data_IF_708863050938
#
_entry.id   IF_708863050938
#
_cell.length_a   1.000
_cell.length_b   1.000
_cell.length_c   1.000
_cell.angle_alpha   90.00
_cell.angle_beta   90.00
_cell.angle_gamma   90.00
#
_symmetry.space_group_name_H-M   'P 1'
#
loop_
_entity.id
_entity.type
_entity.pdbx_description
1 polymer ?
#
# COMPACT_ATOMS: atom_id res chain seq x y z
N UNK A 1 4.68 4.15 -24.21
CA UNK A 1 5.96 4.29 -23.27
C UNK A 1 7.10 3.50 -24.48
N UNK A 2 7.59 4.27 -24.42
CA UNK A 2 9.08 3.51 -25.44
C UNK A 2 10.44 2.54 -24.99
N UNK A 3 10.76 2.04 -25.16
CA UNK A 3 12.39 1.38 -24.70
C UNK A 3 12.72 2.12 -23.74
N UNK A 4 13.27 3.15 -23.46
CA UNK A 4 13.97 4.31 -22.39
C UNK A 4 13.38 4.33 -21.56
N UNK A 5 11.83 5.27 -21.25
CA UNK A 5 11.00 5.10 -20.14
C UNK A 5 10.74 3.64 -19.45
N UNK A 6 10.78 2.67 -20.61
CA UNK A 6 10.51 1.19 -19.42
C UNK A 6 12.14 0.93 -18.92
N UNK A 7 13.64 1.34 -19.29
CA UNK A 7 13.84 0.89 -18.51
C UNK A 7 14.44 1.71 -17.60
N UNK A 8 14.20 2.91 -17.79
CA UNK A 8 14.54 4.39 -16.43
C UNK A 8 13.27 3.44 -14.97
N UNK A 9 12.23 3.45 -15.78
CA UNK A 9 10.86 2.95 -14.69
C UNK A 9 11.65 1.43 -13.72
N UNK A 10 12.47 0.60 -14.36
CA UNK A 10 13.09 -0.71 -13.86
C UNK A 10 13.48 -0.08 -12.71
N UNK A 11 15.28 0.65 -13.61
CA UNK A 11 15.82 1.47 -12.63
C UNK A 11 15.92 1.88 -11.25
N UNK A 12 14.63 3.13 -11.50
CA UNK A 12 13.80 3.70 -10.54
C UNK A 12 13.25 2.86 -9.41
N UNK A 13 12.35 2.17 -9.74
CA UNK A 13 11.85 0.59 -8.77
C UNK A 13 12.87 -0.26 -7.86
N UNK A 14 13.87 -0.56 -8.61
CA UNK A 14 14.74 -1.10 -8.05
C UNK A 14 15.56 0.07 -6.86
N UNK A 15 15.67 1.02 -7.40
CA UNK A 15 15.93 1.73 -6.63
C UNK A 15 15.35 2.17 -4.91
N UNK A 16 13.83 2.62 -5.14
CA UNK A 16 13.13 2.46 -4.37
C UNK A 16 12.59 1.49 -3.73
N UNK A 17 12.87 0.55 -4.24
CA UNK A 17 12.72 -1.03 -3.20
C UNK A 17 13.55 -1.18 -2.37
N UNK A 18 15.08 -0.91 -2.44
CA UNK A 18 15.90 -0.85 -2.26
C UNK A 18 16.01 -0.08 -0.93
N UNK A 19 15.46 1.17 -1.38
CA UNK A 19 15.33 2.77 0.29
C UNK A 19 14.58 2.08 0.95
N UNK A 20 12.98 1.59 0.42
CA UNK A 20 11.55 0.70 1.22
C UNK A 20 12.32 -0.17 2.06
N UNK A 21 13.28 -1.15 1.45
CA UNK A 21 13.79 -1.98 2.29
C UNK A 21 14.80 -1.96 3.40
N UNK A 22 15.94 -1.27 2.59
CA UNK A 22 16.92 -0.78 4.06
C UNK A 22 16.25 0.37 4.91
N UNK A 23 15.95 1.44 4.35
CA UNK A 23 15.55 2.56 5.43
C UNK A 23 13.78 2.39 6.11
N UNK A 24 12.74 2.37 5.46
CA UNK A 24 11.78 2.34 6.02
C UNK A 24 11.21 1.92 6.96
N UNK A 25 10.72 2.37 7.48
CA UNK A 25 10.53 1.86 9.06
C UNK A 25 11.34 1.89 10.14
N UNK A 26 12.87 2.53 9.99
CA UNK A 26 13.72 2.03 10.64
C UNK A 26 14.44 0.36 10.55
N UNK A 27 14.09 0.37 9.06
CA UNK A 27 14.94 -0.80 8.24
C UNK A 27 13.39 -2.35 8.59
N UNK A 28 12.73 -2.38 8.53
CA UNK A 28 11.72 -3.03 9.74
C UNK A 28 10.79 -3.44 8.32
N UNK A 29 10.86 -2.37 7.67
CA UNK A 29 10.36 -3.07 5.69
C UNK A 29 11.02 -3.94 4.60
N UNK A 30 12.17 -4.70 5.62
CA UNK A 30 13.17 -5.73 4.48
C UNK A 30 12.33 -6.83 3.71
N UNK A 31 12.00 -7.07 2.73
CA UNK A 31 11.64 -8.18 1.74
C UNK A 31 10.26 -7.45 1.47
N UNK A 32 9.30 -6.33 2.30
CA UNK A 32 8.07 -6.55 1.79
C UNK A 32 7.98 -6.45 0.32
N UNK A 33 6.45 -6.45 0.20
CA UNK A 33 6.27 -6.79 -1.44
C UNK A 33 5.33 -5.59 -1.77
N UNK A 34 5.13 -4.71 -0.72
CA UNK A 34 3.97 -3.40 -1.14
C UNK A 34 3.95 -2.67 -2.56
N UNK A 35 5.52 -1.74 -2.96
CA UNK A 35 5.60 -1.49 -3.91
C UNK A 35 5.70 -2.03 -5.38
N UNK A 36 5.62 -3.13 -5.47
CA UNK A 36 5.33 -3.96 -6.21
C UNK A 36 3.86 -4.36 -6.85
N UNK A 37 3.23 -4.79 -5.46
CA UNK A 37 1.58 -4.55 -5.62
C UNK A 37 0.96 -3.68 -6.07
N UNK A 38 1.41 -2.22 -5.62
CA UNK A 38 0.85 -0.69 -5.76
C UNK A 38 1.34 -0.76 -7.16
N UNK A 39 2.55 -0.76 -7.49
CA UNK A 39 2.75 -0.64 -8.87
C UNK A 39 1.84 -1.84 -9.93
N UNK A 40 1.95 -2.68 -9.65
CA UNK A 40 0.73 -4.03 -10.64
C UNK A 40 -0.64 -3.55 -10.61
N UNK A 41 -0.99 -2.56 -9.31
CA UNK A 41 -2.18 -2.02 -9.17
C UNK A 41 -2.87 -0.78 -10.03
N UNK A 42 -1.68 -0.16 -9.95
CA UNK A 42 -1.66 1.05 -10.95
C UNK A 42 -1.57 1.11 -12.12
N UNK A 43 -0.91 -0.24 -12.73
CA UNK A 43 -0.92 -0.53 -14.19
C UNK A 43 -2.49 -0.89 -14.66
N UNK A 44 -3.31 -1.54 -13.63
CA UNK A 44 -4.30 -2.04 -14.14
C UNK A 44 -5.54 -1.18 -13.88
N UNK A 45 -5.00 0.15 -12.75
CA UNK A 45 -6.21 1.20 -13.06
C UNK A 45 -5.78 2.12 -14.22
N UNK A 46 -4.74 2.25 -14.23
CA UNK A 46 -4.04 3.25 -15.70
C UNK A 46 -4.78 3.13 -17.11
N UNK A 47 -5.36 1.23 -17.22
CA UNK A 47 -5.74 1.32 -18.47
C UNK A 47 -7.17 1.40 -18.34
N UNK A 48 -7.93 2.28 -16.98
CA UNK A 48 -9.33 2.29 -17.44
C UNK A 48 -9.44 3.99 -17.08
N UNK A 49 -8.64 4.51 -16.71
CA UNK A 49 -8.69 6.01 -15.87
C UNK A 49 -8.07 6.70 -16.46
N UNK A 50 -6.62 6.24 -17.80
CA UNK A 50 -6.55 7.26 -18.39
C UNK A 50 -5.91 8.56 -17.96
N UNK A 51 -4.53 7.84 -17.80
CA UNK A 51 -3.15 8.90 -17.37
C UNK A 51 -2.14 8.47 -17.95
N UNK A 52 -1.09 9.40 -17.72
CA UNK A 52 -0.08 9.25 -18.55
C UNK A 52 1.25 8.13 -17.54
N UNK A 53 1.37 6.96 -18.84
CA UNK A 53 1.48 5.55 -18.14
C UNK A 53 3.23 5.90 -17.76
N UNK A 54 3.76 6.71 -17.46
CA UNK A 54 5.55 6.71 -17.21
C UNK A 54 5.37 7.64 -15.82
N UNK A 55 4.33 8.80 -15.73
CA UNK A 55 3.94 9.33 -14.08
C UNK A 55 3.60 8.54 -13.36
N UNK A 56 2.59 7.76 -13.91
CA UNK A 56 1.78 6.35 -12.81
C UNK A 56 2.68 5.42 -12.23
N UNK A 57 3.54 4.83 -13.15
CA UNK A 57 4.14 3.84 -12.66
C UNK A 57 5.62 4.16 -11.96
N UNK A 58 6.29 5.50 -12.02
CA UNK A 58 7.45 5.95 -11.73
C UNK A 58 6.79 6.52 -10.32
N UNK A 59 5.65 7.05 -10.33
CA UNK A 59 5.00 7.84 -9.20
C UNK A 59 4.08 6.65 -7.91
N UNK A 60 3.77 5.45 -8.60
CA UNK A 60 3.47 4.38 -7.89
C UNK A 60 5.03 3.52 -6.90
N UNK A 61 6.07 3.33 -7.91
CA UNK A 61 7.11 2.92 -7.42
C UNK A 61 7.69 3.67 -6.21
N UNK A 62 7.58 5.54 -6.27
CA UNK A 62 8.15 6.34 -5.23
C UNK A 62 7.54 6.83 -4.01
N UNK A 63 6.33 6.88 -4.00
CA UNK A 63 4.75 6.91 -3.63
C UNK A 63 5.34 7.25 -1.82
N UNK A 64 6.01 6.28 -1.45
CA UNK A 64 6.25 5.87 -0.17
C UNK A 64 7.90 5.96 0.20
N UNK A 65 9.03 6.70 -0.67
CA UNK A 65 10.74 6.60 -0.90
C UNK A 65 10.67 8.06 0.78
N UNK A 66 9.51 9.01 0.96
CA UNK A 66 9.70 10.05 2.04
C UNK A 66 10.20 8.99 4.03
N UNK A 67 9.47 7.79 3.30
CA UNK A 67 9.77 6.84 4.77
C UNK A 67 11.01 6.52 5.12
N UNK A 68 11.88 6.95 4.61
CA UNK A 68 13.24 6.38 4.57
C UNK A 68 13.95 7.67 5.58
N UNK A 69 13.49 8.42 5.78
CA UNK A 69 13.34 10.14 6.52
C UNK A 69 12.74 10.22 7.74
N UNK A 70 11.48 9.31 8.09
CA UNK A 70 11.01 9.00 9.00
C UNK A 70 9.93 9.49 9.06
N UNK A 71 9.17 10.28 7.86
CA UNK A 71 7.91 11.32 8.00
C UNK A 71 7.62 10.88 6.83
N UNK A 72 6.19 10.09 6.99
CA UNK A 72 5.31 10.36 5.24
C UNK A 72 4.04 11.49 5.67
N UNK A 73 3.80 12.26 6.48
CA UNK A 73 2.80 13.20 7.06
C UNK A 73 3.45 14.63 6.76
N UNK A 74 4.05 15.28 6.86
CA UNK A 74 4.65 16.67 6.49
C UNK A 74 4.72 16.90 4.93
N UNK A 75 3.59 17.24 4.10
CA UNK A 75 3.67 17.15 2.85
C UNK A 75 5.20 18.15 2.13
N UNK A 76 5.43 18.44 2.97
CA UNK A 76 6.74 19.53 2.40
C UNK A 76 7.59 18.48 2.67
N UNK A 77 8.06 17.98 3.74
CA UNK A 77 8.94 16.77 3.67
C UNK A 77 9.31 15.77 2.81
N UNK A 78 7.71 15.23 2.25
CA UNK A 78 7.24 14.31 1.54
C UNK A 78 8.13 14.52 -0.06
N UNK A 79 7.34 15.84 -0.41
CA UNK A 79 8.00 16.60 -1.42
C UNK A 79 9.65 16.58 -1.70
N UNK A 80 10.41 17.36 -0.87
CA UNK A 80 11.58 17.67 -0.39
C UNK A 80 12.23 15.88 -0.75
N UNK A 81 12.10 15.24 -0.16
CA UNK A 81 12.65 14.08 -0.37
C UNK A 81 12.61 13.03 -1.12
N UNK A 82 11.46 13.10 -1.91
CA UNK A 82 10.75 12.65 -3.27
C UNK A 82 11.64 13.54 -4.30
N UNK A 83 11.68 14.83 -4.16
CA UNK A 83 12.75 15.57 -5.05
C UNK A 83 13.75 15.08 -4.92
N UNK A 84 14.31 15.24 -3.97
CA UNK A 84 16.20 14.52 -3.92
C UNK A 84 16.43 12.98 -4.45
N UNK A 85 15.22 12.50 -3.84
CA UNK A 85 15.12 10.95 -4.78
C UNK A 85 14.94 11.11 -6.41
N UNK A 86 14.23 12.01 -7.21
CA UNK A 86 14.66 12.07 -8.47
C UNK A 86 15.33 12.85 -8.82
N UNK A 87 16.23 13.81 -7.88
CA UNK A 87 17.28 14.68 -8.90
C UNK A 87 18.54 13.14 -8.81
N UNK A 88 18.61 11.88 -8.79
CA UNK A 88 19.34 11.03 -9.24
C UNK A 88 19.51 10.36 -10.37
N UNK A 89 18.18 11.10 -10.76
CA UNK A 89 17.66 10.48 -12.95
C UNK A 89 17.53 11.93 -12.82
N UNK A 90 18.82 12.04 -14.10
CA UNK A 90 18.55 13.57 -15.29
C UNK A 90 17.97 13.07 -16.19
N UNK A 91 17.62 12.23 -16.60
CA UNK A 91 16.83 11.53 -17.44
C UNK A 91 15.25 12.26 -17.58
N UNK A 92 14.94 12.62 -16.19
CA UNK A 92 13.33 13.08 -15.89
C UNK A 92 13.36 14.60 -16.28
N UNK A 93 12.74 15.10 -16.96
CA UNK A 93 12.05 16.51 -17.26
C UNK A 93 11.37 16.82 -15.98
N UNK A 94 11.72 18.44 -15.92
CA UNK A 94 10.76 19.13 -14.89
C UNK A 94 9.45 18.97 -14.56
N UNK A 95 8.65 18.94 -16.09
CA UNK A 95 7.32 19.16 -15.48
C UNK A 95 6.89 17.43 -15.33
N UNK A 96 7.59 16.18 -15.64
CA UNK A 96 7.39 15.51 -15.30
C UNK A 96 7.62 15.14 -13.80
N UNK A 97 8.70 15.45 -13.78
CA UNK A 97 8.76 15.83 -11.82
C UNK A 97 8.14 15.73 -11.03
N UNK A 98 7.59 17.17 -11.66
CA UNK A 98 6.53 18.23 -10.86
C UNK A 98 5.41 17.60 -10.28
N UNK A 99 4.62 16.40 -11.63
CA UNK A 99 3.34 15.60 -11.83
C UNK A 99 3.91 14.17 -10.97
N UNK A 100 5.00 13.53 -10.77
CA UNK A 100 5.62 12.42 -10.31
C UNK A 100 5.72 12.72 -8.67
N UNK A 101 6.10 13.83 -8.41
CA UNK A 101 6.04 14.47 -7.04
C UNK A 101 4.65 15.13 -6.26
N UNK A 102 3.47 15.20 -6.92
CA UNK A 102 2.08 14.88 -6.96
C UNK A 102 1.51 13.90 -6.57
N UNK A 103 2.25 12.81 -6.88
CA UNK A 103 1.69 11.55 -6.70
C UNK A 103 1.91 11.17 -5.47
N UNK A 104 3.59 11.33 -5.13
CA UNK A 104 3.78 11.03 -3.77
C UNK A 104 3.49 11.68 -2.43
N UNK A 105 2.70 13.08 -2.50
CA UNK A 105 2.26 13.66 -1.73
C UNK A 105 0.81 13.62 -1.50
N UNK A 106 0.48 12.77 -2.85
CA UNK A 106 -1.28 12.53 -2.35
C UNK A 106 -1.93 11.73 -1.64
N UNK A 107 -1.15 11.46 -0.67
CA UNK A 107 -1.47 10.37 0.46
C UNK A 107 -2.69 10.89 1.17
N UNK A 108 -2.96 12.28 1.62
CA UNK A 108 -4.17 12.72 2.16
C UNK A 108 -4.81 13.77 1.30
N UNK A 109 -6.07 13.80 0.56
CA UNK A 109 -6.85 14.17 -0.76
C UNK A 109 -6.97 15.88 0.34
N UNK A 110 -7.40 16.00 1.59
CA UNK A 110 -7.59 17.28 2.68
C UNK A 110 -9.14 18.08 1.33
N UNK A 111 -9.64 17.35 0.87
CA UNK A 111 -10.56 18.32 0.01
C UNK A 111 -9.90 18.83 -1.25
N UNK A 112 -8.25 18.39 -1.67
CA UNK A 112 -8.15 18.80 -2.49
C UNK A 112 -8.35 18.00 -3.88
N UNK A 113 -8.66 18.52 -5.41
CA UNK A 113 -8.61 17.59 -6.49
C UNK A 113 -7.84 17.43 -6.97
N UNK A 114 -6.37 15.61 -6.66
CA UNK A 114 -5.61 15.27 -7.20
C UNK A 114 -5.56 15.41 -9.24
N UNK A 115 -4.66 15.62 -9.13
CA UNK A 115 -4.57 15.27 -11.07
C UNK A 115 -4.62 13.38 -10.76
N UNK A 116 -5.57 13.38 -12.52
CA UNK A 116 -5.81 11.57 -12.75
C UNK A 116 -4.69 10.91 -12.24
N UNK A 117 -3.53 10.99 -12.61
CA UNK A 117 -2.27 10.18 -12.41
C UNK A 117 -1.89 9.94 -11.01
N UNK A 118 -1.74 11.18 -10.02
CA UNK A 118 -1.44 11.33 -8.86
C UNK A 118 -3.15 10.21 -7.72
N UNK A 119 -4.21 10.39 -8.43
CA UNK A 119 -5.60 9.60 -7.71
C UNK A 119 -5.23 8.39 -8.16
N UNK A 120 -4.53 7.90 -9.58
CA UNK A 120 -4.11 6.64 -9.78
C UNK A 120 -3.70 5.68 -8.67
N UNK A 121 -2.31 6.52 -8.38
CA UNK A 121 -1.59 6.14 -7.53
C UNK A 121 -1.74 6.02 -5.75
N UNK A 122 -2.50 7.00 -5.56
CA UNK A 122 -3.37 7.01 -4.45
C UNK A 122 -4.33 5.43 -3.97
N UNK A 123 -5.41 5.89 -5.16
CA UNK A 123 -6.36 4.14 -5.33
C UNK A 123 -5.16 2.95 -5.05
N UNK A 124 -4.27 2.84 -6.14
CA UNK A 124 -3.18 1.62 -6.18
C UNK A 124 -2.68 1.42 -4.50
N UNK A 125 -1.99 2.09 -3.82
CA UNK A 125 -1.67 2.17 -2.48
C UNK A 125 -3.13 2.26 -1.39
N UNK A 126 -4.37 2.66 -1.17
CA UNK A 126 -5.29 2.22 -0.96
C UNK A 126 -5.49 1.32 -0.80
N UNK A 127 -6.38 0.47 -1.85
CA UNK A 127 -6.39 -0.81 -2.28
C UNK A 127 -5.74 -2.03 -1.78
N UNK A 128 -4.02 -1.58 -1.56
CA UNK A 128 -3.30 -2.61 -1.17
C UNK A 128 -3.59 -2.82 0.50
N UNK A 129 -4.12 -1.56 0.88
CA UNK A 129 -4.77 -1.75 2.23
C UNK A 129 -5.58 -1.84 2.71
N UNK A 130 -6.68 -2.45 1.70
CA UNK A 130 -8.11 -2.86 2.07
C UNK A 130 -8.27 -4.41 1.99
N UNK A 131 -9.33 -5.12 2.20
CA UNK A 131 -9.16 -6.28 2.27
C UNK A 131 -9.02 -7.00 3.47
N UNK A 132 -8.62 -8.51 3.10
CA UNK A 132 -7.75 -9.36 3.82
C UNK A 132 -6.27 -8.83 4.37
N UNK A 133 -5.50 -8.82 3.22
CA UNK A 133 -4.25 -7.58 3.28
C UNK A 133 -4.36 -6.56 4.11
N UNK A 134 -5.33 -5.82 4.06
CA UNK A 134 -5.06 -4.37 4.60
C UNK A 134 -5.55 -5.00 5.95
N UNK A 135 -5.91 -5.75 6.32
CA UNK A 135 -6.07 -6.12 7.76
C UNK A 135 -4.94 -6.30 8.30
N UNK A 136 -4.44 -7.48 7.95
CA UNK A 136 -3.01 -7.75 8.45
C UNK A 136 -2.27 -6.09 8.40
N UNK A 137 -2.22 -5.87 6.93
CA UNK A 137 -1.23 -4.52 6.74
C UNK A 137 -1.69 -3.60 8.42
N UNK A 138 -3.24 -3.49 8.53
CA UNK A 138 -3.39 -2.49 9.88
C UNK A 138 -3.01 -3.00 11.03
N UNK A 139 -3.18 -4.03 11.35
CA UNK A 139 -2.91 -4.31 12.81
C UNK A 139 -1.23 -4.75 13.10
N UNK A 140 -0.06 -4.43 11.90
CA UNK A 140 1.20 -4.77 11.79
C UNK A 140 1.71 -2.84 12.02
N UNK A 141 0.71 -2.26 11.53
CA UNK A 141 1.25 -0.56 11.24
C UNK A 141 0.57 -0.45 12.87
N UNK A 142 -0.37 -0.44 12.91
CA UNK A 142 -1.02 -0.21 14.61
C UNK A 142 -0.06 -0.54 15.98
N UNK A 143 -0.02 -2.16 15.27
CA UNK A 143 1.01 -2.26 16.37
C UNK A 143 2.52 -1.95 16.54
N UNK A 144 3.24 -1.46 15.65
CA UNK A 144 4.31 -0.97 15.13
C UNK A 144 4.50 0.19 15.73
N UNK A 145 4.27 0.58 15.16
CA UNK A 145 4.13 2.17 14.79
C UNK A 145 3.44 3.62 15.79
N UNK A 146 2.12 2.86 15.70
CA UNK A 146 0.92 3.49 16.38
C UNK A 146 0.86 3.41 18.31
N UNK A 147 0.60 2.08 18.67
CA UNK A 147 0.58 1.77 20.11
C UNK A 147 1.84 0.97 20.79
N UNK A 148 2.59 0.49 19.81
CA UNK A 148 4.07 -0.45 20.14
C UNK A 148 3.16 -1.38 21.11
N UNK A 149 2.39 -2.00 21.10
CA UNK A 149 2.34 -3.55 22.05
C UNK A 149 0.71 -4.16 20.91
N UNK A 150 1.19 -5.34 21.84
CA UNK A 150 -0.21 -6.31 21.17
C UNK A 150 -1.30 -5.68 21.34
N UNK A 151 -2.26 -5.47 20.05
CA UNK A 151 -3.64 -5.57 20.02
C UNK A 151 -4.76 -6.99 20.78
N UNK A 152 -5.74 -6.48 21.44
CA UNK A 152 -6.11 -7.54 21.97
C UNK A 152 -7.59 -6.93 22.74
N UNK A 153 -8.45 -7.67 22.30
CA UNK A 153 -10.38 -7.44 22.65
C UNK A 153 -10.48 -6.96 21.98
N UNK A 154 -11.75 -6.84 22.58
CA UNK A 154 -13.07 -6.05 21.56
C UNK A 154 -12.95 -4.01 21.30
N UNK A 155 -11.59 -3.75 22.08
CA UNK A 155 -11.81 -2.19 21.59
C UNK A 155 -11.28 -1.90 20.34
N UNK A 156 -9.59 -2.70 20.38
CA UNK A 156 -9.32 -3.20 18.98
C UNK A 156 -9.49 -3.29 17.83
N UNK A 157 -10.67 -4.53 18.19
CA UNK A 157 -10.89 -5.30 16.99
C UNK A 157 -12.32 -3.88 16.55
N UNK A 158 -13.06 -3.63 17.09
CA UNK A 158 -13.50 -2.02 16.68
C UNK A 158 -12.87 -1.10 15.98
N UNK A 159 -11.76 -0.67 16.35
CA UNK A 159 -10.62 0.24 15.55
C UNK A 159 -10.74 -0.46 14.18
N UNK A 160 -10.05 -1.23 14.32
CA UNK A 160 -9.48 -2.10 13.14
C UNK A 160 -10.78 -1.87 12.17
N UNK A 161 -12.07 -2.34 12.40
CA UNK A 161 -13.10 -2.23 11.36
C UNK A 161 -13.75 -0.74 11.20
N UNK A 162 -13.20 -0.17 12.07
CA UNK A 162 -13.42 1.21 11.44
C UNK A 162 -12.52 1.77 10.53
N UNK A 163 -11.51 1.70 10.72
CA UNK A 163 -9.93 1.68 10.36
C UNK A 163 -9.91 2.15 8.37
N UNK A 164 -10.21 0.52 8.63
CA UNK A 164 -10.82 -0.83 7.17
C UNK A 164 -11.89 0.16 6.61
N UNK A 165 -13.21 0.82 7.03
CA UNK A 165 -14.13 1.62 5.98
C UNK A 165 -14.13 2.96 5.55
N UNK A 166 -13.06 3.14 6.70
CA UNK A 166 -12.71 4.82 6.30
C UNK A 166 -11.32 4.65 4.49
N UNK A 167 -10.64 3.46 4.95
CA UNK A 167 -9.99 3.45 3.47
C UNK A 167 -10.66 3.43 2.35
N UNK A 168 -11.74 2.25 2.51
CA UNK A 168 -12.93 2.43 1.42
C UNK A 168 -13.51 3.67 0.97
N UNK A 169 -13.90 4.63 1.99
CA UNK A 169 -14.24 5.72 1.65
C UNK A 169 -13.46 6.77 1.06
N UNK A 170 -12.43 7.03 1.04
CA UNK A 170 -11.51 7.28 0.51
C UNK A 170 -10.59 7.35 -0.81
N UNK A 171 -11.52 6.13 -1.40
CA UNK A 171 -11.12 5.72 -2.90
C UNK A 171 -11.51 6.73 -4.09
N UNK A 172 -10.84 7.05 -4.76
CA UNK A 172 -10.81 8.29 -5.88
C UNK A 172 -12.07 8.10 -7.26
N UNK A 173 -11.11 6.84 -7.81
CA UNK A 173 -11.69 6.41 -9.41
C UNK A 173 -12.68 5.47 -8.97
N UNK A 174 -13.41 5.54 -10.21
CA UNK A 174 -14.77 4.75 -10.35
C UNK A 174 -14.11 3.16 -10.23
N UNK A 175 -12.90 2.50 -11.38
CA UNK A 175 -12.34 1.61 -10.94
C UNK A 175 -12.00 1.07 -10.02
N UNK A 176 -11.58 1.73 -8.90
CA UNK A 176 -11.08 1.68 -7.28
C UNK A 176 -11.85 1.17 -6.70
N UNK A 177 -13.24 2.01 -6.58
CA UNK A 177 -14.52 2.29 -5.90
C UNK A 177 -15.17 0.62 -6.44
N UNK A 178 -15.06 -0.12 -7.76
CA UNK A 178 -15.44 -0.78 -8.37
C UNK A 178 -14.92 -2.45 -7.74
N UNK A 179 -13.30 -2.18 -7.79
CA UNK A 179 -12.72 -3.20 -7.41
C UNK A 179 -12.77 -3.20 -5.50
N UNK A 180 -12.97 -2.33 -5.07
CA UNK A 180 -13.06 -2.54 -3.45
C UNK A 180 -13.88 -3.27 -2.62
N UNK A 181 -14.87 -3.50 -3.64
CA UNK A 181 -16.36 -4.00 -3.39
C UNK A 181 -16.20 -5.77 -2.93
N UNK A 182 -16.07 -6.07 -4.05
CA UNK A 182 -15.17 -7.75 -4.11
C UNK A 182 -13.99 -7.89 -3.03
N UNK A 183 -12.93 -7.01 -3.26
CA UNK A 183 -12.11 -7.43 -2.06
C UNK A 183 -12.40 -7.24 -0.74
N UNK A 184 -13.52 -6.12 -0.58
CA UNK A 184 -13.48 -5.93 0.96
C UNK A 184 -14.65 -7.27 0.97
N UNK A 185 -15.75 -7.37 0.39
CA UNK A 185 -16.74 -8.71 0.77
C UNK A 185 -15.82 -9.79 0.89
N UNK A 186 -14.90 -10.25 0.39
CA UNK A 186 -14.26 -11.54 0.50
C UNK A 186 -13.32 -11.33 1.69
N UNK A 187 -12.46 -10.28 1.87
CA UNK A 187 -12.12 -9.39 3.36
C UNK A 187 -12.54 -9.54 4.46
N UNK A 188 -13.94 -9.34 4.55
CA UNK A 188 -15.08 -9.45 5.77
C UNK A 188 -15.42 -10.35 6.64
N UNK A 189 -15.33 -11.64 5.72
CA UNK A 189 -15.47 -12.82 6.61
C UNK A 189 -14.66 -13.25 7.58
N UNK A 190 -13.26 -11.99 7.60
CA UNK A 190 -12.54 -11.89 9.22
C UNK A 190 -13.33 -12.25 10.14
N UNK A 191 -14.41 -10.93 9.87
CA UNK A 191 -15.05 -9.99 10.91
C UNK A 191 -16.30 -10.98 11.13
N UNK A 192 -16.52 -11.80 10.85
CA UNK A 192 -18.01 -12.95 10.38
C UNK A 192 -18.21 -13.88 12.19
N UNK A 193 -16.85 -14.17 12.37
CA UNK A 193 -16.98 -14.71 13.41
C UNK A 193 -16.02 -13.59 14.50
N UNK A 194 -16.47 -13.12 15.37
CA UNK A 194 -15.30 -12.13 16.64
C UNK A 194 -14.67 -12.39 17.11
N UNK A 195 -14.67 -13.80 18.23
CA UNK A 195 -14.18 -14.72 18.75
C UNK A 195 -12.60 -14.82 17.91
N UNK A 196 -13.17 -15.35 16.80
CA UNK A 196 -11.92 -16.34 15.95
C UNK A 196 -10.96 -14.94 15.66
N UNK A 197 -11.59 -13.82 15.21
CA UNK A 197 -11.00 -12.47 14.69
C UNK A 197 -10.63 -11.96 15.29
N UNK A 198 -10.38 -11.70 16.63
CA UNK A 198 -9.74 -11.23 17.86
C UNK A 198 -8.36 -12.08 18.16
N UNK A 199 -9.18 -13.20 18.20
CA UNK A 199 -7.84 -14.25 18.44
C UNK A 199 -6.88 -14.50 17.32
N UNK A 200 -7.26 -13.79 15.93
CA UNK A 200 -6.28 -14.27 14.87
C UNK A 200 -5.24 -12.35 14.96
N UNK A 201 -6.37 -11.51 15.63
CA UNK A 201 -5.53 -10.30 15.33
C UNK A 201 -4.51 -10.20 16.59
N UNK A 202 -4.81 -10.87 17.66
CA UNK A 202 -4.23 -10.92 18.35
C UNK A 202 -2.25 -11.63 18.10
N UNK A 203 -2.56 -13.05 17.15
CA UNK A 203 -1.60 -13.06 16.63
C UNK A 203 -1.08 -13.00 15.62
N UNK A 204 -1.54 -12.04 15.06
CA UNK A 204 -1.08 -11.11 13.76
C UNK A 204 -0.32 -10.06 14.89
N UNK A 205 -0.66 -9.76 15.43
CA UNK A 205 0.02 -8.26 16.84
C UNK A 205 1.07 -9.40 17.30
N UNK A 206 1.19 -10.11 17.30
CA UNK A 206 2.32 -10.77 18.59
C UNK A 206 3.71 -10.88 17.61
N UNK A 207 3.06 -11.80 15.96
CA UNK A 207 4.22 -11.70 14.92
C UNK A 207 4.74 -10.49 14.73
N UNK A 208 4.00 -9.38 14.79
CA UNK A 208 4.53 -7.88 14.16
C UNK A 208 5.79 -7.67 15.25
N UNK A 209 5.28 -7.68 16.71
CA UNK A 209 5.91 -6.99 17.43
C UNK A 209 7.31 -8.31 18.02
N UNK A 210 7.33 -9.33 17.31
CA UNK A 210 8.36 -10.32 16.93
C UNK A 210 9.05 -9.81 15.55
N UNK A 211 8.90 -8.97 15.38
CA UNK A 211 9.73 -8.17 13.92
C UNK A 211 9.44 -9.14 12.68
N UNK A 212 8.61 -9.72 12.83
CA UNK A 212 7.68 -10.15 11.37
C UNK A 212 7.22 -9.01 10.46
N UNK A 213 7.56 -9.28 9.32
CA UNK A 213 6.87 -7.87 7.95
C UNK A 213 5.75 -8.38 8.20
N UNK A 214 5.13 -7.58 7.21
CA UNK A 214 3.36 -8.40 6.70
C UNK A 214 3.87 -9.54 5.64
N UNK A 215 4.28 -9.31 4.98
CA UNK A 215 4.44 -10.42 3.75
C UNK A 215 5.16 -11.65 4.52
N UNK A 216 5.89 -11.51 5.92
CA UNK A 216 6.33 -12.79 6.85
C UNK A 216 5.19 -13.62 6.84
N UNK A 217 4.38 -12.12 8.05
CA UNK A 217 3.23 -12.72 8.48
C UNK A 217 1.82 -13.54 7.88
N UNK A 218 1.96 -12.98 6.34
CA UNK A 218 0.75 -13.51 5.42
C UNK A 218 1.52 -14.85 5.11
N UNK A 219 2.42 -14.86 4.89
CA UNK A 219 3.22 -16.25 4.47
C UNK A 219 2.91 -17.39 5.72
N UNK A 220 2.97 -17.08 6.85
CA UNK A 220 2.73 -18.10 8.13
C UNK A 220 1.21 -18.15 7.95
N UNK A 221 0.35 -17.31 7.98
CA UNK A 221 -1.36 -17.72 8.13
C UNK A 221 -1.66 -18.60 6.53
N UNK A 222 -1.15 -18.01 5.94
CA UNK A 222 -1.25 -19.37 4.27
C UNK A 222 -0.95 -20.25 4.46
N UNK A 223 0.34 -20.94 5.26
CA UNK A 223 0.49 -22.50 5.79
C UNK A 223 -0.28 -22.94 6.36
N UNK A 224 -0.82 -22.15 7.52
CA UNK A 224 -1.56 -22.83 8.63
C UNK A 224 -2.46 -23.01 8.48
N UNK A 225 -3.67 -22.36 7.98
CA UNK A 225 -5.23 -22.70 7.68
C UNK A 225 -5.44 -22.16 5.95
N UNK A 226 -6.11 -23.47 5.92
CA UNK A 226 -7.61 -22.46 4.30
C UNK A 226 -8.88 -22.92 4.73
N UNK A 227 -9.33 -21.41 4.87
CA UNK A 227 -10.31 -20.63 5.16
C UNK A 227 -10.87 -19.84 3.98
N UNK A 228 -12.31 -18.77 3.77
CA UNK A 228 -12.43 -18.07 2.84
C UNK A 228 -11.58 -17.29 3.01
N UNK A 229 -11.38 -16.61 4.52
CA UNK A 229 -10.71 -15.64 4.70
C UNK A 229 -9.23 -15.70 3.95
N UNK A 230 -8.14 -16.73 4.03
CA UNK A 230 -7.17 -16.76 3.72
C UNK A 230 -7.07 -17.28 1.76
N UNK A 231 -8.00 -17.62 1.88
CA UNK A 231 -8.53 -17.70 0.06
C UNK A 231 -8.52 -16.33 -0.60
N UNK A 232 -9.20 -15.47 -0.33
CA UNK A 232 -9.06 -13.79 -0.48
C UNK A 232 -7.81 -13.50 -0.11
N UNK A 233 -7.00 -13.49 1.04
CA UNK A 233 -5.96 -13.10 1.90
C UNK A 233 -4.83 -13.49 0.27
N UNK A 234 -5.26 -14.90 -0.26
CA UNK A 234 -3.68 -15.52 -1.32
C UNK A 234 -4.39 -14.76 -2.58
N UNK A 235 -5.70 -14.55 -2.95
CA UNK A 235 -5.87 -13.64 -4.26
C UNK A 235 -5.21 -12.64 -4.11
N UNK A 236 -5.30 -11.99 -2.52
CA UNK A 236 -4.72 -10.51 -3.16
C UNK A 236 -3.57 -10.10 -2.80
N UNK A 237 -2.30 -11.28 -2.02
CA UNK A 237 -1.25 -11.00 -2.18
C UNK A 237 -0.48 -11.24 -3.38
N UNK A 238 -1.65 -12.24 -4.12
CA UNK A 238 -1.02 -12.68 -5.48
C UNK A 238 -1.37 -11.34 -6.80
N UNK A 239 -2.28 -10.50 -6.42
CA UNK A 239 -3.38 -9.23 -7.46
C UNK A 239 -3.84 -9.99 -8.42
N UNK A 240 -4.65 -11.45 -8.18
CA UNK A 240 -4.72 -12.29 -9.16
C UNK A 240 -6.72 -11.60 -9.02
N UNK A 241 -7.41 -11.15 -8.96
CA UNK A 241 -8.20 -10.34 -8.63
C UNK A 241 -8.66 -9.04 -9.68
N UNK A 242 -7.13 -9.05 -10.19
CA UNK A 242 -7.18 -8.17 -11.40
C UNK A 242 -7.00 -8.60 -12.65
N UNK A 243 -7.26 -9.98 -12.47
CA UNK A 243 -7.32 -10.79 -13.79
C UNK A 243 -8.52 -10.75 -14.40
N UNK A 244 -9.88 -9.89 -13.76
CA UNK A 244 -10.96 -10.50 -13.67
C UNK A 244 -12.03 -9.10 -14.61
#
# INVERSE_FOLDING_TARGET
MNNYQNDLIKKIGHQAVLNDWEKAFGGKSYGNRHLFRVNKIAKYLLKREKGDPFIVLVGAWIHDVALASGDDYDQKKVEKETTMFLDTFTEINDNDRKRIVECAIAHETNGKKLSTEAAIVHDADALDKCGALGIIRHIWKTTNLLENRVLKGNKDFTVLKRHLLLRQMNLLTKTAQWLVKDINEKGNVFFENRAKAVSEMENISSLAMAGKTTDQIVKKILLRQKDPWTLALRDQVSCKYLAN
#
